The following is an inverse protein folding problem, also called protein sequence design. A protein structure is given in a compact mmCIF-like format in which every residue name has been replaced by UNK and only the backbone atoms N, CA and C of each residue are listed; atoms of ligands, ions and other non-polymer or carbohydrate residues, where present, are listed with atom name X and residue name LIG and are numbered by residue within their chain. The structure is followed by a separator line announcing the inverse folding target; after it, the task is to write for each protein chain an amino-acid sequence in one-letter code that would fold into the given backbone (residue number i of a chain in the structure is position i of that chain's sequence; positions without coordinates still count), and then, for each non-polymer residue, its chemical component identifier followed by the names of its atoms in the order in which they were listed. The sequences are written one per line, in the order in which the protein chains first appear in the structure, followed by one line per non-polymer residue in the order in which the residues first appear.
data_IF_980380226714
#
_entry.id   IF_980380226714
#
_cell.length_a   1.000
_cell.length_b   1.000
_cell.length_c   1.000
_cell.angle_alpha   90.00
_cell.angle_beta   90.00
_cell.angle_gamma   90.00
#
_symmetry.space_group_name_H-M   'P 1'
#
loop_
_entity.id
_entity.type
_entity.pdbx_description
1 polymer ?
#
# COMPACT_ATOMS: atom_id res chain seq x y z
N UNK A 1 -6.69 -5.87 6.56
CA UNK A 1 -5.56 -6.27 6.02
C UNK A 1 -4.59 -5.77 6.13
N UNK A 2 -2.67 -5.67 5.54
CA UNK A 2 -1.71 -5.50 5.72
C UNK A 2 -1.03 -5.37 4.37
N UNK A 3 -0.94 -4.35 3.59
CA UNK A 3 -0.17 -4.15 2.49
C UNK A 3 1.00 -4.06 2.02
N UNK A 4 1.94 -4.19 2.35
CA UNK A 4 3.11 -3.61 2.09
C UNK A 4 3.86 -2.59 3.21
N UNK A 5 3.11 -3.10 4.07
CA UNK A 5 3.15 -2.46 5.26
C UNK A 5 2.15 -1.28 5.46
N UNK A 6 1.41 -0.88 4.35
CA UNK A 6 -0.01 0.00 4.48
C UNK A 6 -1.28 -0.84 5.09
N UNK A 7 -2.11 -0.34 6.25
CA UNK A 7 -3.12 -0.61 6.74
C UNK A 7 -3.94 -0.68 5.73
N UNK A 8 -4.42 -1.49 5.09
CA UNK A 8 -5.69 -0.83 4.13
C UNK A 8 -7.00 -1.77 4.61
N UNK A 9 -8.07 -1.27 4.77
CA UNK A 9 -9.27 -1.61 5.33
C UNK A 9 -10.07 -2.23 4.38
N UNK A 10 -10.78 -3.23 4.35
CA UNK A 10 -11.59 -4.03 3.35
C UNK A 10 -12.86 -4.07 3.99
N UNK A 11 -14.17 -3.59 2.91
CA UNK A 11 -15.37 -3.65 2.97
C UNK A 11 -16.20 -4.37 2.08
N UNK A 12 -17.23 -4.62 2.50
CA UNK A 12 -18.46 -5.38 1.21
C UNK A 12 -19.27 -4.16 1.46
N UNK A 13 -18.95 -3.87 -0.11
CA UNK A 13 -19.98 -2.87 -0.71
C UNK A 13 -20.59 -3.21 -1.82
N UNK A 14 -21.94 -2.76 -2.11
CA UNK A 14 -23.01 -3.54 -3.14
C UNK A 14 -22.37 -3.46 -4.53
N UNK A 15 -21.10 -3.07 -4.58
CA UNK A 15 -20.64 -3.59 -6.10
C UNK A 15 -19.67 -4.97 -5.94
N UNK A 16 -19.43 -5.21 -4.40
CA UNK A 16 -18.43 -6.26 -4.38
C UNK A 16 -17.59 -6.07 -3.20
N UNK A 17 -16.85 -6.82 -2.88
CA UNK A 17 -15.45 -6.45 -1.79
C UNK A 17 -14.53 -5.73 -2.46
N UNK A 18 -14.32 -4.68 -1.38
CA UNK A 18 -13.51 -3.48 -1.92
C UNK A 18 -12.51 -3.02 -0.56
N UNK A 19 -11.02 -3.03 -1.38
CA UNK A 19 -9.60 -2.88 -0.07
C UNK A 19 -9.42 -1.90 -0.45
N UNK A 20 -9.52 -0.42 0.42
CA UNK A 20 -8.86 0.61 0.77
C UNK A 20 -8.11 0.69 1.09
N UNK A 21 -6.64 1.07 0.17
CA UNK A 21 -5.48 1.67 0.53
C UNK A 21 -5.34 2.78 0.93
N UNK A 22 -3.89 3.42 1.94
CA UNK A 22 -4.42 5.00 2.10
C UNK A 22 -2.91 5.33 1.06
N UNK A 23 -3.12 6.72 1.04
CA UNK A 23 -1.92 7.15 0.42
C UNK A 23 -1.31 8.29 1.76
N UNK A 24 -0.26 8.46 1.22
CA UNK A 24 0.80 9.64 2.08
C UNK A 24 1.03 10.99 1.46
N UNK A 25 1.46 12.15 2.13
CA UNK A 25 1.81 13.13 1.62
C UNK A 25 3.15 13.77 1.52
N UNK A 26 4.04 13.44 0.25
CA UNK A 26 5.67 13.77 0.26
C UNK A 26 5.74 15.55 0.17
N UNK A 27 6.85 15.21 1.21
CA UNK A 27 7.31 16.57 1.38
C UNK A 27 9.03 16.59 0.55
N UNK A 28 9.98 17.58 1.04
CA UNK A 28 11.38 17.74 1.02
C UNK A 28 11.73 16.94 1.94
N UNK A 29 11.10 16.49 3.29
CA UNK A 29 11.76 16.25 4.19
C UNK A 29 11.46 14.45 4.49
N UNK A 30 10.78 14.17 3.33
CA UNK A 30 10.73 12.55 3.30
C UNK A 30 10.79 12.10 1.94
N UNK A 31 10.54 12.95 0.74
CA UNK A 31 10.80 12.36 -0.48
C UNK A 31 11.56 11.71 -1.18
N UNK A 32 12.84 11.08 -0.30
CA UNK A 32 13.57 9.51 -0.69
C UNK A 32 13.34 8.47 0.19
N UNK A 33 12.21 8.71 0.99
CA UNK A 33 11.44 7.63 1.49
C UNK A 33 11.78 6.10 -0.21
N UNK A 34 11.97 5.35 0.42
CA UNK A 34 11.73 4.31 -0.11
C UNK A 34 10.74 3.50 -0.64
N UNK A 35 9.95 3.58 0.30
CA UNK A 35 8.71 3.06 0.54
C UNK A 35 7.51 3.58 -0.64
N UNK A 36 7.76 5.09 -1.06
CA UNK A 36 7.58 5.61 -1.98
C UNK A 36 7.55 5.01 -3.62
N UNK A 37 6.47 4.60 -4.21
CA UNK A 37 6.35 4.26 -5.28
C UNK A 37 7.54 5.26 -6.49
N UNK A 38 7.08 6.16 -6.29
CA UNK A 38 8.04 7.40 -7.21
C UNK A 38 9.58 7.76 -7.22
N UNK A 39 10.03 6.60 -5.71
CA UNK A 39 11.24 6.22 -5.79
C UNK A 39 11.92 4.82 -6.49
N UNK A 40 11.15 4.42 -7.40
CA UNK A 40 11.46 3.28 -7.49
C UNK A 40 12.03 1.63 -7.55
N UNK A 41 11.97 1.88 -6.03
CA UNK A 41 12.47 0.73 -5.49
C UNK A 41 11.41 -0.09 -4.98
N UNK A 42 10.71 -1.32 -5.63
CA UNK A 42 9.55 -2.09 -5.42
C UNK A 42 10.39 -2.99 -3.89
N UNK A 43 9.11 -3.46 -3.86
CA UNK A 43 9.48 -4.60 -2.42
C UNK A 43 9.93 -5.65 -2.94
N UNK A 44 10.68 -6.22 -2.29
CA UNK A 44 11.73 -7.31 -2.68
C UNK A 44 11.57 -9.20 -2.43
N UNK A 45 10.04 -8.87 -1.49
CA UNK A 45 9.52 -9.92 -1.25
C UNK A 45 8.46 -10.42 -1.99
N UNK A 46 8.53 -12.00 -1.78
CA UNK A 46 7.14 -12.48 -3.22
C UNK A 46 6.04 -12.08 -2.33
N UNK A 47 4.92 -11.47 -3.50
CA UNK A 47 3.71 -11.58 -3.13
C UNK A 47 3.36 -12.91 -3.08
N UNK A 48 2.46 -13.23 -1.81
CA UNK A 48 1.67 -14.78 -1.34
C UNK A 48 0.23 -13.99 -1.54
N UNK A 49 -0.68 -15.26 -1.61
CA UNK A 49 -1.70 -15.59 -2.00
C UNK A 49 -2.21 -15.09 -0.03
N UNK A 50 -2.82 -14.78 0.54
CA UNK A 50 -4.01 -14.27 1.83
C UNK A 50 -4.39 -15.74 2.57
N UNK A 51 -4.24 -16.30 3.23
CA UNK A 51 -4.39 -17.69 3.71
C UNK A 51 -6.17 -17.16 4.46
#
# INVERSE_FOLDING_TARGET
YDVLGLKSTLTIEAWGPNIKIPGAAITKENVDNPAFWGNLKPPSGTVKPVE
#
